data_IF_752126785344
#
_entry.id   IF_752126785344
#
_cell.length_a   1.000
_cell.length_b   1.000
_cell.length_c   1.000
_cell.angle_alpha   90.00
_cell.angle_beta   90.00
_cell.angle_gamma   90.00
#
_symmetry.space_group_name_H-M   'P 1'
#
loop_
_entity.id
_entity.type
_entity.pdbx_description
1 polymer ?
#
# COMPACT_ATOMS: atom_id res chain seq x y z
N UNK A 1 -42.88 38.40 -3.03
CA UNK A 1 -41.29 38.75 -3.46
C UNK A 1 -40.87 37.32 -2.63
N UNK A 2 -39.83 36.97 -4.23
CA UNK A 2 -38.61 36.18 -3.48
C UNK A 2 -38.81 34.68 -3.15
N UNK A 3 -37.86 33.77 -3.80
CA UNK A 3 -36.75 33.38 -4.46
C UNK A 3 -37.13 32.13 -4.81
N UNK A 4 -36.44 31.53 -5.96
CA UNK A 4 -35.72 29.99 -6.37
C UNK A 4 -35.21 29.19 -6.03
N UNK A 5 -34.77 28.22 -6.01
CA UNK A 5 -33.83 26.47 -7.04
C UNK A 5 -34.49 25.63 -5.97
N UNK A 6 -34.24 24.78 -6.83
CA UNK A 6 -33.60 23.34 -7.67
C UNK A 6 -32.39 22.53 -6.60
N UNK A 7 -32.65 21.42 -5.92
CA UNK A 7 -32.53 20.10 -6.68
C UNK A 7 -31.18 19.91 -5.51
N UNK A 8 -30.98 19.13 -4.43
CA UNK A 8 -29.84 18.09 -4.57
C UNK A 8 -30.51 17.18 -3.21
N UNK A 9 -30.85 15.49 -4.13
CA UNK A 9 -30.87 14.67 -3.18
C UNK A 9 -29.25 14.18 -2.98
N UNK A 10 -29.48 14.33 -1.93
CA UNK A 10 -27.41 14.20 -1.51
C UNK A 10 -28.51 12.21 -0.80
N UNK A 11 -27.98 11.38 -1.74
CA UNK A 11 -27.69 10.04 -1.47
C UNK A 11 -26.36 9.97 -0.37
N UNK A 12 -26.10 10.00 0.70
CA UNK A 12 -25.45 9.58 1.36
C UNK A 12 -25.33 8.07 1.73
N UNK A 13 -24.28 7.58 0.86
CA UNK A 13 -23.48 6.34 0.83
C UNK A 13 -22.48 6.45 1.34
N UNK A 14 -22.35 6.79 2.76
CA UNK A 14 -21.13 6.55 3.45
C UNK A 14 -20.61 4.81 3.73
N UNK A 15 -20.70 3.60 2.62
CA UNK A 15 -20.21 2.78 3.03
C UNK A 15 -18.44 2.31 3.82
N UNK A 16 -17.85 1.93 4.88
CA UNK A 16 -17.41 1.81 5.74
C UNK A 16 -16.28 2.74 6.02
N UNK A 17 -16.28 4.19 6.66
CA UNK A 17 -15.09 3.80 7.86
C UNK A 17 -15.47 2.96 8.98
N UNK A 18 -14.20 1.86 8.39
CA UNK A 18 -13.98 0.74 9.57
C UNK A 18 -13.34 1.68 10.47
N UNK A 19 -13.73 1.85 12.19
CA UNK A 19 -13.00 2.52 13.08
C UNK A 19 -11.60 1.55 13.65
N UNK A 20 -10.61 2.23 13.24
CA UNK A 20 -9.20 1.58 13.64
C UNK A 20 -9.36 2.08 15.64
N UNK A 21 -10.36 1.83 16.40
CA UNK A 21 -10.24 1.71 17.59
C UNK A 21 -9.98 0.36 18.08
N UNK A 22 -8.92 -0.41 18.22
CA UNK A 22 -8.57 -0.56 19.52
C UNK A 22 -7.46 -1.29 19.95
N UNK A 23 -6.17 -0.99 20.48
CA UNK A 23 -4.94 -1.57 20.74
C UNK A 23 -3.47 -0.93 20.42
N UNK A 24 -3.59 0.34 20.38
CA UNK A 24 -2.20 1.06 20.46
C UNK A 24 -2.00 1.14 21.52
N UNK A 25 -1.28 0.50 22.21
CA UNK A 25 -0.31 0.53 23.03
C UNK A 25 0.78 1.75 22.29
N UNK A 26 0.61 2.58 23.44
CA UNK A 26 1.27 3.85 23.13
C UNK A 26 2.90 3.92 23.06
N UNK A 27 3.71 3.11 22.36
CA UNK A 27 5.03 3.29 22.23
C UNK A 27 5.04 4.36 21.06
N UNK A 28 5.48 5.57 21.62
CA UNK A 28 5.48 7.17 20.89
C UNK A 28 7.05 6.76 19.74
N UNK A 29 6.28 6.23 18.93
CA UNK A 29 6.67 6.08 17.51
C UNK A 29 6.85 7.30 16.88
N UNK A 30 7.74 7.93 16.68
CA UNK A 30 8.00 9.42 16.20
C UNK A 30 7.78 9.05 14.71
N UNK A 31 6.99 8.85 13.82
CA UNK A 31 7.16 9.12 12.76
C UNK A 31 7.05 10.39 11.97
N UNK A 32 8.48 9.99 11.59
CA UNK A 32 8.87 11.45 11.14
C UNK A 32 8.26 11.54 9.87
N UNK A 33 7.68 12.79 9.61
CA UNK A 33 7.23 13.15 8.55
C UNK A 33 7.54 13.30 7.03
N UNK A 34 9.06 13.18 6.92
CA UNK A 34 10.00 12.80 6.00
C UNK A 34 9.14 11.34 5.45
N UNK A 35 8.58 10.44 6.50
CA UNK A 35 8.56 9.24 5.39
C UNK A 35 7.47 9.23 5.03
N UNK A 36 6.29 9.98 4.84
CA UNK A 36 5.12 10.17 4.05
C UNK A 36 4.78 10.36 2.84
N UNK A 37 5.43 11.60 2.64
CA UNK A 37 6.24 11.54 0.74
C UNK A 37 6.58 10.45 0.40
N UNK A 38 7.26 9.66 0.96
CA UNK A 38 7.58 8.24 -0.06
C UNK A 38 6.86 7.16 -0.39
N UNK A 39 5.96 7.15 0.87
CA UNK A 39 4.77 6.11 0.74
C UNK A 39 4.24 6.58 -0.88
N UNK A 40 3.26 7.93 -0.62
CA UNK A 40 2.45 8.21 -1.91
C UNK A 40 3.62 7.86 -3.23
N UNK A 41 4.38 8.41 -3.24
CA UNK A 41 5.30 8.04 -4.78
C UNK A 41 5.76 6.42 -4.98
N UNK A 42 6.22 6.33 -3.58
CA UNK A 42 6.20 4.73 -3.78
C UNK A 42 5.29 3.89 -4.62
N UNK A 43 3.91 4.09 -3.96
CA UNK A 43 3.03 3.45 -4.50
C UNK A 43 2.26 4.07 -5.91
N UNK A 44 2.65 4.84 -5.79
CA UNK A 44 2.54 5.48 -7.50
C UNK A 44 3.26 4.80 -8.30
N UNK A 45 4.51 4.61 -8.51
CA UNK A 45 5.13 4.02 -8.93
C UNK A 45 5.04 2.21 -9.35
N UNK A 46 4.86 1.74 -8.08
CA UNK A 46 4.63 0.19 -8.19
C UNK A 46 2.76 0.45 -9.25
N UNK A 47 2.07 1.45 -8.59
CA UNK A 47 0.88 1.31 -9.32
C UNK A 47 1.07 1.44 -10.70
N UNK A 48 1.70 2.31 -10.91
CA UNK A 48 1.70 2.38 -12.37
C UNK A 48 2.01 1.56 -13.21
N UNK A 49 2.74 0.54 -12.80
CA UNK A 49 3.12 -1.00 -13.57
C UNK A 49 2.48 -1.76 -13.33
N UNK A 50 1.16 -1.49 -12.65
CA UNK A 50 0.52 -2.27 -12.37
C UNK A 50 -0.52 -2.28 -13.39
N UNK A 51 -1.04 -1.15 -13.89
CA UNK A 51 -1.68 -0.79 -14.86
C UNK A 51 -1.54 -2.26 -16.11
N UNK A 52 -0.78 -2.31 -16.65
CA UNK A 52 -0.50 -3.88 -17.26
C UNK A 52 -1.29 -5.03 -17.04
N UNK A 53 -1.73 -4.84 -15.87
CA UNK A 53 -2.76 -6.50 -15.03
C UNK A 53 -4.01 -6.53 -15.75
N UNK A 54 -4.24 -5.07 -15.83
CA UNK A 54 -6.27 -5.02 -16.44
C UNK A 54 -6.67 -5.25 -15.10
N UNK A 55 -6.64 -4.80 -13.96
CA UNK A 55 -7.33 -4.92 -12.85
C UNK A 55 -8.53 -4.41 -12.84
N UNK A 56 -9.32 -4.70 -11.49
CA UNK A 56 -10.63 -4.31 -11.63
C UNK A 56 -10.50 -3.24 -10.72
N UNK A 57 -11.31 -2.35 -10.53
CA UNK A 57 -11.64 -1.12 -9.91
C UNK A 57 -11.69 -1.79 -8.59
N UNK A 58 -11.93 -2.87 -8.43
CA UNK A 58 -11.92 -3.49 -6.76
C UNK A 58 -10.68 -4.52 -6.41
N UNK A 59 -10.27 -4.60 -7.15
CA UNK A 59 -9.01 -5.15 -7.34
C UNK A 59 -7.74 -3.85 -7.15
N UNK A 60 -7.39 -2.90 -7.81
CA UNK A 60 -6.68 -1.95 -7.64
C UNK A 60 -6.89 -1.23 -6.45
N UNK A 61 -7.63 -1.25 -5.75
CA UNK A 61 -8.29 -0.38 -4.66
C UNK A 61 -7.50 -1.34 -3.82
N UNK A 62 -7.42 -2.42 -3.73
CA UNK A 62 -7.47 -3.48 -2.63
C UNK A 62 -5.31 -3.53 -2.69
N UNK A 63 -4.86 -3.84 -4.01
CA UNK A 63 -3.88 -4.03 -4.05
C UNK A 63 -3.18 -2.79 -3.65
N UNK A 64 -3.88 -1.36 -3.96
CA UNK A 64 -2.90 -0.51 -3.37
C UNK A 64 -3.14 0.11 -2.30
N UNK A 65 -3.94 -0.50 -1.03
CA UNK A 65 -4.02 -0.40 0.02
C UNK A 65 -3.14 -1.28 0.67
N UNK A 66 -3.01 -2.97 0.27
CA UNK A 66 -1.85 -3.75 0.76
C UNK A 66 -0.73 -3.18 0.91
N UNK A 67 -0.02 -2.65 -0.44
CA UNK A 67 1.11 -1.89 -0.95
C UNK A 67 0.82 -0.53 0.32
N UNK A 68 0.85 0.34 0.44
CA UNK A 68 0.57 1.49 1.34
C UNK A 68 0.68 0.59 2.71
N UNK A 69 0.25 0.34 3.57
CA UNK A 69 0.19 -0.77 4.52
C UNK A 69 1.99 -1.41 4.35
N UNK A 70 1.82 -1.25 3.58
CA UNK A 70 3.23 -2.47 3.44
C UNK A 70 4.52 -1.43 3.63
N UNK A 71 4.28 -0.53 2.72
CA UNK A 71 5.38 0.79 2.74
C UNK A 71 5.39 1.28 4.08
N UNK A 72 4.34 1.77 4.50
CA UNK A 72 3.85 2.18 5.76
C UNK A 72 5.03 1.76 6.73
N UNK A 73 4.61 0.38 7.05
CA UNK A 73 5.51 -0.68 7.98
C UNK A 73 6.96 -0.52 7.43
N UNK A 74 7.05 -0.72 6.30
CA UNK A 74 8.57 -0.50 6.00
C UNK A 74 9.48 0.57 6.44
N UNK A 75 8.81 1.82 6.38
CA UNK A 75 9.45 2.87 6.16
C UNK A 75 9.56 2.74 8.02
N UNK A 76 8.94 2.56 8.50
CA UNK A 76 9.05 2.23 10.39
C UNK A 76 10.17 1.48 10.94
N UNK A 77 9.71 0.30 10.30
CA UNK A 77 10.87 -0.66 10.55
C UNK A 77 12.52 -0.69 9.94
N UNK A 78 12.53 -0.06 8.87
CA UNK A 78 13.54 -0.36 8.14
C UNK A 78 14.91 0.22 9.20
N UNK A 79 14.94 0.96 10.17
CA UNK A 79 15.88 1.64 11.12
C UNK A 79 16.71 0.31 11.59
N UNK A 80 15.53 -1.03 12.36
CA UNK A 80 15.67 -1.88 13.02
C UNK A 80 15.03 -2.94 12.29
N UNK A 81 15.39 -3.21 11.39
CA UNK A 81 15.55 -4.49 10.26
C UNK A 81 16.75 -5.46 10.31
N UNK A 82 17.81 -4.76 11.03
CA UNK A 82 18.61 -6.23 10.73
C UNK A 82 18.43 -6.65 12.60
N UNK A 83 17.57 -6.21 13.16
CA UNK A 83 16.85 -6.90 14.51
C UNK A 83 16.45 -8.02 14.38
N UNK A 84 16.46 -9.17 15.39
CA UNK A 84 15.52 -10.04 15.30
C UNK A 84 14.46 -9.89 15.03
N UNK A 85 14.17 -9.13 15.80
CA UNK A 85 12.65 -8.54 16.59
C UNK A 85 11.92 -7.88 15.03
N UNK A 86 12.46 -6.28 14.29
CA UNK A 86 12.38 -5.84 13.12
C UNK A 86 12.34 -7.04 11.95
N UNK A 87 13.44 -7.69 11.96
CA UNK A 87 13.41 -8.96 10.64
C UNK A 87 11.91 -9.49 10.78
N UNK A 88 10.98 -10.35 11.84
CA UNK A 88 10.30 -10.70 12.13
C UNK A 88 9.39 -10.17 11.90
N UNK A 89 9.14 -8.86 12.10
CA UNK A 89 8.03 -8.07 12.24
C UNK A 89 7.56 -7.45 10.57
N UNK A 90 8.70 -7.14 9.76
CA UNK A 90 8.76 -7.03 8.84
C UNK A 90 8.86 -8.28 7.52
N UNK A 91 8.90 -9.32 8.02
CA UNK A 91 8.21 -10.54 7.70
C UNK A 91 6.86 -10.72 7.34
N UNK A 92 6.05 -10.77 8.88
CA UNK A 92 5.05 -10.42 8.85
C UNK A 92 4.06 -9.57 8.19
N UNK A 93 4.65 -8.46 7.90
CA UNK A 93 4.03 -7.45 7.30
C UNK A 93 4.08 -7.99 5.21
N UNK A 94 5.46 -8.51 5.10
CA UNK A 94 5.49 -8.96 3.64
C UNK A 94 4.45 -10.08 3.56
N UNK A 95 4.20 -10.60 4.14
CA UNK A 95 3.15 -12.36 4.38
C UNK A 95 2.17 -11.23 3.91
N UNK A 96 1.79 -10.75 5.27
CA UNK A 96 0.03 -9.87 4.93
C UNK A 96 -0.09 -9.34 3.62
N UNK A 97 0.51 -8.34 3.53
CA UNK A 97 0.68 -7.67 1.99
C UNK A 97 0.22 -8.63 0.79
N UNK A 98 1.38 -9.75 0.50
CA UNK A 98 1.08 -10.07 -0.56
C UNK A 98 0.17 -11.26 -0.35
N UNK A 99 -0.37 -11.70 0.70
CA UNK A 99 -1.73 -12.77 0.82
C UNK A 99 -2.44 -11.72 0.53
N UNK A 100 -2.91 -10.73 0.95
CA UNK A 100 -4.16 -9.87 0.52
C UNK A 100 -3.62 -9.29 -1.08
N UNK A 101 -2.93 -8.92 -1.39
CA UNK A 101 -2.56 -9.05 -3.07
C UNK A 101 -3.00 -10.68 -3.70
N UNK A 102 -2.69 -11.31 -3.32
CA UNK A 102 -3.19 -12.67 -3.99
C UNK A 102 -4.41 -13.24 -4.00
N UNK A 103 -5.27 -12.96 -2.41
CA UNK A 103 -6.52 -13.35 -2.70
C UNK A 103 -7.28 -12.27 -3.45
N UNK A 104 -7.18 -11.51 -3.80
CA UNK A 104 -7.21 -10.02 -3.94
C UNK A 104 -7.54 -10.01 -5.85
N UNK A 105 -6.21 -10.29 -6.16
CA UNK A 105 -6.24 -10.49 -7.94
C UNK A 105 -6.17 -11.76 -8.38
N UNK A 106 -6.12 -13.21 -7.14
CA UNK A 106 -6.55 -13.86 -8.09
C UNK A 106 -5.10 -14.72 -8.45
N UNK A 107 -4.89 -16.32 -8.17
CA UNK A 107 -3.55 -16.93 -8.49
C UNK A 107 -3.08 -16.56 -10.09
N UNK A 108 -4.20 -16.39 -10.84
CA UNK A 108 -3.82 -15.90 -12.72
C UNK A 108 -3.18 -14.63 -12.48
N UNK A 109 -3.51 -13.87 -11.86
CA UNK A 109 -2.81 -12.37 -12.02
C UNK A 109 -1.69 -12.24 -10.88
N UNK A 110 -1.64 -12.86 -9.54
CA UNK A 110 -0.48 -13.10 -8.96
C UNK A 110 0.54 -13.13 -9.24
N UNK A 111 1.31 -14.18 -10.18
CA UNK A 111 2.71 -14.22 -10.75
C UNK A 111 2.98 -13.14 -11.61
N UNK A 112 1.90 -12.75 -12.41
CA UNK A 112 1.84 -11.47 -13.14
C UNK A 112 2.36 -9.71 -12.11
N UNK A 113 1.66 -9.70 -11.28
CA UNK A 113 2.56 -8.80 -10.16
C UNK A 113 3.69 -9.01 -9.74
N UNK A 114 3.83 -10.38 -8.98
CA UNK A 114 5.13 -10.32 -9.28
C UNK A 114 6.51 -10.32 -10.25
N UNK A 115 6.13 -10.41 -11.16
CA UNK A 115 7.16 -10.13 -12.16
C UNK A 115 7.13 -8.76 -12.55
N UNK A 116 5.70 -8.15 -12.58
CA UNK A 116 5.55 -6.73 -12.41
C UNK A 116 6.60 -6.03 -11.77
N UNK A 117 6.42 -6.32 -10.32
CA UNK A 117 7.14 -6.10 -9.21
C UNK A 117 8.66 -5.86 -9.63
N UNK A 118 9.38 -7.18 -9.44
CA UNK A 118 10.89 -7.24 -10.14
C UNK A 118 10.92 -6.71 -11.47
N UNK A 119 10.15 -6.18 -12.68
CA UNK A 119 10.05 -5.38 -13.49
C UNK A 119 10.82 -3.93 -12.66
N UNK A 120 9.90 -3.55 -12.27
CA UNK A 120 9.70 -1.87 -11.76
C UNK A 120 11.14 -1.88 -10.84
N UNK A 121 11.79 -2.94 -9.90
CA UNK A 121 12.66 -2.95 -8.83
C UNK A 121 14.48 -2.80 -9.63
N UNK A 122 14.20 -3.27 -11.17
CA UNK A 122 14.98 -3.34 -12.29
C UNK A 122 15.12 -2.26 -13.05
N UNK A 123 14.05 -2.03 -13.00
CA UNK A 123 14.33 -0.23 -14.15
C UNK A 123 14.75 0.50 -13.62
N UNK A 124 16.18 1.73 -14.72
CA UNK A 124 16.98 2.52 -13.76
C UNK A 124 16.08 4.01 -13.33
N UNK A 125 15.00 4.03 -14.24
CA UNK A 125 14.20 4.88 -14.00
C UNK A 125 13.09 5.26 -12.40
N UNK A 126 12.85 4.04 -11.72
CA UNK A 126 12.36 3.44 -10.42
C UNK A 126 13.70 4.40 -9.21
N UNK A 127 12.83 4.98 -8.51
CA UNK A 127 13.60 5.91 -7.30
C UNK A 127 14.06 4.66 -6.29
N UNK A 128 15.38 4.99 -5.94
CA UNK A 128 16.50 4.08 -5.39
C UNK A 128 15.05 3.69 -3.87
N UNK A 129 14.25 4.30 -3.50
CA UNK A 129 13.93 4.14 -2.09
C UNK A 129 12.72 3.02 -2.47
N UNK A 130 11.74 2.95 -3.83
CA UNK A 130 10.85 2.49 -4.17
C UNK A 130 11.74 1.05 -4.37
N UNK A 131 12.52 0.91 -4.64
CA UNK A 131 13.53 -0.13 -5.31
C UNK A 131 13.85 -1.18 -3.99
N UNK A 132 14.24 -0.35 -2.84
CA UNK A 132 14.87 -1.00 -1.54
C UNK A 132 13.40 -1.50 -0.75
N UNK A 133 12.17 -0.61 -1.38
CA UNK A 133 10.48 -1.11 -0.51
C UNK A 133 10.32 -2.92 -1.56
N UNK A 134 10.54 -2.69 -2.68
CA UNK A 134 10.42 -3.89 -4.03
C UNK A 134 10.67 -4.87 -3.42
N UNK A 135 12.50 -4.53 -2.97
CA UNK A 135 12.92 -5.85 -2.85
C UNK A 135 13.10 -6.31 -1.55
N UNK A 136 12.51 -5.76 -0.72
CA UNK A 136 12.07 -5.96 0.77
C UNK A 136 10.71 -6.60 1.01
N UNK A 137 10.10 -6.34 -0.48
CA UNK A 137 8.64 -7.26 -0.43
C UNK A 137 8.35 -8.31 -0.81
N UNK A 138 9.37 -8.57 -1.69
CA UNK A 138 9.39 -9.75 -3.02
C UNK A 138 10.54 -10.64 -2.97
N UNK A 139 12.34 -10.33 -1.99
CA UNK A 139 13.04 -11.16 -1.45
C UNK A 139 12.93 -11.51 -0.37
#
# INVERSE_FOLDING_TARGET
>A
MKKIFLGAILTLTTVGATTFANSLHAEKVSISVMGLDNVANTVTEITSTLNTLNLTGPQTKAVTTALTNYVTKYNTLKAIASTAKGASQLTAAKNTALSAVKTSVGASKYSSFLSSLSTTASNTATSVATKAVINSLIK
#
